data_IF_083435214581
#
_entry.id   IF_083435214581
#
_cell.length_a   1.000
_cell.length_b   1.000
_cell.length_c   1.000
_cell.angle_alpha   90.00
_cell.angle_beta   90.00
_cell.angle_gamma   90.00
#
_symmetry.space_group_name_H-M   'P 1'
#
loop_
_entity.id
_entity.type
_entity.pdbx_description
1 polymer ?
#
# COMPACT_ATOMS: atom_id res chain seq x y z
N UNK A 1 16.31 3.90 4.55
CA UNK A 1 15.28 3.32 5.66
C UNK A 1 15.77 2.24 6.58
N UNK A 2 15.19 2.01 7.75
CA UNK A 2 15.44 0.75 8.57
C UNK A 2 15.19 -0.32 7.92
N UNK A 3 13.58 -0.78 7.15
CA UNK A 3 13.40 -1.62 6.67
C UNK A 3 14.72 -2.00 5.43
N UNK A 4 14.86 -1.13 4.55
CA UNK A 4 16.15 -1.53 3.54
C UNK A 4 17.62 -2.04 3.71
N UNK A 5 17.80 -1.49 5.14
CA UNK A 5 18.85 -2.22 6.29
C UNK A 5 19.02 -3.15 6.57
N UNK A 6 17.97 -3.60 6.96
CA UNK A 6 17.35 -5.51 7.63
C UNK A 6 16.79 -5.78 6.35
N UNK A 7 16.50 -5.88 5.67
CA UNK A 7 16.19 -6.44 4.29
C UNK A 7 17.81 -6.93 3.40
N UNK A 8 18.51 -6.16 3.77
CA UNK A 8 19.91 -6.14 2.60
C UNK A 8 21.00 -7.04 3.68
N UNK A 9 20.46 -7.50 4.49
CA UNK A 9 21.11 -8.66 4.82
C UNK A 9 20.60 -9.80 3.82
N UNK A 10 19.42 -10.05 3.16
CA UNK A 10 19.53 -11.26 1.80
C UNK A 10 19.63 -10.19 0.65
N UNK A 11 20.30 -9.55 -0.35
CA UNK A 11 20.14 -9.10 -1.59
C UNK A 11 18.86 -9.55 -2.26
N UNK A 12 18.52 -11.18 -2.27
CA UNK A 12 17.15 -11.37 -2.66
C UNK A 12 16.80 -11.21 -2.41
N UNK A 13 16.11 -10.99 -0.86
CA UNK A 13 15.14 -10.59 -0.22
C UNK A 13 14.98 -9.16 -0.27
N UNK A 14 15.66 -8.46 -0.41
CA UNK A 14 15.59 -7.05 -0.62
C UNK A 14 15.13 -6.74 -2.12
N UNK A 15 15.77 -7.30 -3.09
CA UNK A 15 15.19 -7.70 -4.57
C UNK A 15 13.59 -7.79 -4.23
N UNK A 16 12.95 -8.73 -3.93
CA UNK A 16 11.60 -8.97 -4.17
C UNK A 16 11.06 -8.17 -3.62
N UNK A 17 11.44 -7.39 -2.24
CA UNK A 17 10.54 -6.67 -2.19
C UNK A 17 10.47 -4.99 -2.82
N UNK A 18 11.09 -5.05 -3.40
CA UNK A 18 11.79 -3.65 -4.32
C UNK A 18 10.87 -4.16 -5.56
N UNK A 19 10.33 -5.03 -6.17
CA UNK A 19 9.37 -5.52 -6.98
C UNK A 19 7.96 -4.37 -7.03
N UNK A 20 7.91 -4.13 -5.80
CA UNK A 20 6.59 -3.37 -5.36
C UNK A 20 6.73 -2.07 -6.16
N UNK A 21 8.06 -1.81 -6.46
CA UNK A 21 8.14 -0.39 -7.53
C UNK A 21 7.96 -0.45 -8.51
N UNK A 22 8.01 -1.85 -9.36
CA UNK A 22 7.79 -2.46 -10.69
C UNK A 22 6.30 -1.96 -10.57
N UNK A 23 5.85 -3.18 -9.86
CA UNK A 23 4.32 -3.23 -9.74
C UNK A 23 3.57 -2.20 -9.66
N UNK A 24 4.06 -0.73 -8.94
CA UNK A 24 3.56 0.61 -8.63
C UNK A 24 3.54 1.42 -10.04
N UNK A 25 5.17 0.99 -11.23
CA UNK A 25 4.99 1.35 -12.49
C UNK A 25 4.09 1.24 -13.37
N UNK A 26 3.54 -0.31 -13.43
CA UNK A 26 2.66 -0.88 -13.81
C UNK A 26 1.53 -0.27 -13.62
N UNK A 27 0.66 0.07 -12.25
CA UNK A 27 -0.10 1.01 -12.32
C UNK A 27 -0.64 2.42 -12.79
N UNK A 28 0.62 3.02 -12.80
CA UNK A 28 0.71 4.39 -12.62
C UNK A 28 -0.04 5.14 -13.96
N UNK A 29 0.26 4.25 -15.45
CA UNK A 29 -1.12 4.54 -16.23
C UNK A 29 -2.43 4.97 -16.26
N UNK A 30 -2.93 4.15 -15.66
CA UNK A 30 -3.90 3.99 -14.56
C UNK A 30 -4.61 5.11 -13.47
N UNK A 31 -3.56 4.90 -12.37
CA UNK A 31 -3.81 5.51 -11.19
C UNK A 31 -2.73 6.67 -11.09
N UNK A 32 -2.87 7.40 -10.43
CA UNK A 32 -2.08 8.37 -10.18
C UNK A 32 -1.60 8.45 -9.03
N UNK A 33 -0.32 8.69 -8.29
CA UNK A 33 0.28 8.74 -7.16
C UNK A 33 -0.63 8.54 -5.91
N UNK A 34 -1.49 9.74 -5.56
CA UNK A 34 -2.23 9.68 -4.52
C UNK A 34 -3.31 8.90 -4.37
N UNK A 35 -4.07 8.33 -5.42
CA UNK A 35 -4.69 6.28 -5.00
C UNK A 35 -3.94 5.85 -5.03
N UNK A 36 -2.53 5.41 -5.22
CA UNK A 36 -1.70 4.52 -5.06
C UNK A 36 -1.62 4.46 -3.30
N UNK A 37 -1.01 5.77 -3.20
CA UNK A 37 -0.57 6.30 -1.52
C UNK A 37 -1.70 5.97 -0.43
N UNK A 38 -3.23 6.62 -1.05
CA UNK A 38 -4.22 5.87 -0.43
C UNK A 38 -4.55 4.12 -0.09
N UNK A 39 -4.64 3.75 -1.38
CA UNK A 39 -4.71 2.09 -1.62
C UNK A 39 -3.73 1.74 -0.54
N UNK A 40 -2.79 1.71 -0.32
CA UNK A 40 -1.52 1.39 0.03
C UNK A 40 -1.74 1.64 2.00
N UNK A 41 -1.61 2.63 1.80
CA UNK A 41 -2.37 3.20 3.34
C UNK A 41 -3.13 2.75 3.94
N UNK A 42 -4.35 2.62 2.94
CA UNK A 42 -5.46 1.49 3.69
C UNK A 42 -5.01 0.16 4.22
N UNK A 43 -4.51 -0.46 3.39
CA UNK A 43 -3.79 -2.07 3.58
C UNK A 43 -2.69 -1.77 4.95
N UNK A 44 -2.21 -1.13 4.99
CA UNK A 44 -1.07 -0.60 5.98
C UNK A 44 -2.04 -0.51 7.30
N UNK A 45 -2.91 0.52 7.71
CA UNK A 45 -3.56 0.66 8.42
C UNK A 45 -4.36 -0.42 8.78
N UNK A 46 -5.28 -1.02 7.75
CA UNK A 46 -5.73 -2.20 8.46
C UNK A 46 -5.17 -3.32 9.27
N UNK A 47 -3.97 -4.07 9.00
CA UNK A 47 -2.84 -4.53 8.96
C UNK A 47 -1.76 -4.31 10.51
N UNK A 48 -2.22 -2.55 10.49
CA UNK A 48 -1.85 -1.91 11.79
C UNK A 48 -0.35 -1.99 11.78
N UNK A 49 0.52 -1.68 10.43
CA UNK A 49 1.93 -2.00 9.99
C UNK A 49 2.70 0.03 10.25
N UNK A 50 2.94 0.21 11.52
CA UNK A 50 3.04 1.37 11.92
C UNK A 50 4.31 2.11 10.55
N UNK A 51 5.23 1.14 10.21
CA UNK A 51 6.46 1.70 9.08
C UNK A 51 5.97 2.42 7.85
N UNK A 52 5.01 1.41 6.87
CA UNK A 52 4.15 2.04 5.81
C UNK A 52 3.18 3.00 6.18
N UNK A 53 1.99 2.72 7.44
CA UNK A 53 1.17 3.56 7.75
C UNK A 53 1.95 5.57 7.50
N UNK A 54 3.08 5.15 8.36
CA UNK A 54 3.99 6.79 8.47
C UNK A 54 4.47 7.27 7.44
N UNK A 55 4.96 6.17 6.07
CA UNK A 55 5.54 6.42 4.84
C UNK A 55 4.59 7.12 4.05
N UNK A 56 3.48 6.50 3.61
CA UNK A 56 2.30 6.99 2.55
C UNK A 56 1.69 7.92 3.67
N UNK A 57 1.42 8.21 4.87
CA UNK A 57 1.24 9.34 5.66
C UNK A 57 2.56 10.43 5.09
N UNK A 58 3.41 10.45 5.65
CA UNK A 58 4.70 11.59 5.42
C UNK A 58 4.47 12.04 3.24
N UNK A 59 3.98 10.81 2.80
CA UNK A 59 4.04 11.27 1.16
C UNK A 59 3.02 11.62 0.17
N UNK A 60 1.73 11.55 1.42
CA UNK A 60 -0.13 12.25 1.53
C UNK A 60 0.86 14.20 1.57
N UNK A 61 1.25 13.84 2.64
CA UNK A 61 1.80 15.36 3.58
C UNK A 61 2.54 16.59 2.29
N UNK A 62 3.75 15.75 1.64
CA UNK A 62 5.05 16.32 1.61
C UNK A 62 4.10 16.76 -0.35
N UNK A 63 3.20 16.30 -0.57
CA UNK A 63 2.32 16.35 -1.68
C UNK A 63 1.42 17.67 -1.84
N UNK A 64 1.17 18.04 -0.36
CA UNK A 64 0.79 19.24 -0.01
C UNK A 64 -1.38 18.73 0.38
N UNK A 65 -1.29 17.49 0.78
CA UNK A 65 -2.19 16.91 1.45
C UNK A 65 -2.23 16.88 2.33
N UNK A 66 -3.95 16.98 3.32
CA UNK A 66 -3.93 16.57 4.97
C UNK A 66 -4.30 15.53 4.89
N UNK A 67 -3.67 14.44 5.20
CA UNK A 67 -4.36 12.77 5.41
C UNK A 67 -5.67 12.63 6.35
N UNK A 68 -5.87 13.86 7.09
CA UNK A 68 -6.95 13.80 7.98
C UNK A 68 -8.37 14.28 7.24
N UNK A 69 -7.88 15.36 6.09
CA UNK A 69 -9.10 16.13 5.35
C UNK A 69 -9.26 15.74 3.96
N UNK A 70 -8.78 14.27 3.65
CA UNK A 70 -9.40 13.96 2.17
C UNK A 70 -10.28 12.75 2.26
N UNK A 71 -10.93 13.83 1.21
CA UNK A 71 -12.31 12.99 0.44
C UNK A 71 -12.11 12.32 -0.21
N UNK A 72 -11.79 10.88 -0.16
CA UNK A 72 -11.73 9.67 -1.41
C UNK A 72 -12.91 10.14 -2.74
N UNK A 73 -12.48 10.09 -3.74
CA UNK A 73 -13.01 9.97 -5.36
C UNK A 73 -13.62 8.57 -5.07
N UNK A 74 -14.35 8.68 -5.74
CA UNK A 74 -15.25 6.93 -6.01
C UNK A 74 -14.47 5.96 -6.05
N UNK A 75 -13.47 6.19 -7.33
CA UNK A 75 -12.56 5.68 -7.68
C UNK A 75 -10.82 5.16 -6.43
N UNK A 76 -10.76 6.06 -5.56
CA UNK A 76 -9.47 6.13 -4.56
C UNK A 76 -10.86 5.06 -3.55
N UNK A 77 -11.97 5.33 -3.61
CA UNK A 77 -12.85 4.30 -2.04
C UNK A 77 -12.87 3.10 -2.53
N UNK A 78 -13.03 2.84 -3.89
CA UNK A 78 -13.21 1.41 -4.37
C UNK A 78 -11.66 0.93 -3.98
N UNK A 79 -10.68 1.49 -4.82
CA UNK A 79 -9.21 0.64 -4.28
C UNK A 79 -9.15 0.40 -2.65
N UNK A 80 -9.24 1.52 -1.89
CA UNK A 80 -9.46 1.73 -0.64
C UNK A 80 -9.81 0.39 0.28
N UNK A 81 -11.15 0.24 -0.35
CA UNK A 81 -11.98 -0.87 -0.06
C UNK A 81 -11.35 -2.06 0.03
N UNK A 82 -10.83 -2.51 -1.71
CA UNK A 82 -10.50 -3.53 -2.77
C UNK A 82 -8.92 -3.85 -1.53
N UNK A 83 -8.20 -2.67 -1.05
CA UNK A 83 -7.19 -2.97 -0.13
C UNK A 83 -7.72 -3.65 1.09
N UNK A 84 -8.90 -2.74 1.85
CA UNK A 84 -8.60 -3.34 3.84
C UNK A 84 -9.44 -4.94 3.20
N UNK A 85 -9.94 -5.28 2.21
CA UNK A 85 -10.67 -6.41 1.96
C UNK A 85 -9.12 -7.28 1.99
N UNK A 86 -8.45 -7.14 0.81
CA UNK A 86 -7.33 -7.82 0.87
C UNK A 86 -6.19 -8.24 2.29
N UNK A 87 -6.30 -7.18 2.95
CA UNK A 87 -5.50 -6.93 4.47
C UNK A 87 -6.29 -7.24 5.40
N UNK A 88 -7.37 -7.75 5.35
CA UNK A 88 -8.16 -8.48 6.12
C UNK A 88 -7.85 -9.89 6.45
N UNK A 89 -8.41 -10.70 7.68
CA UNK A 89 -7.29 -12.22 8.31
C UNK A 89 -8.04 -12.85 7.37
N UNK A 90 -9.00 -12.94 6.99
CA UNK A 90 -9.31 -13.83 5.67
C UNK A 90 -9.56 -13.51 4.30
N UNK A 91 -9.07 -12.51 3.98
CA UNK A 91 -8.33 -12.08 2.67
C UNK A 91 -9.72 -12.08 1.44
N UNK A 92 -10.78 -11.83 2.07
CA UNK A 92 -12.36 -12.41 1.29
C UNK A 92 -12.76 -10.81 0.80
N UNK A 93 -12.45 -10.68 -0.55
CA UNK A 93 -13.10 -9.70 -1.60
C UNK A 93 -14.04 -9.71 -1.41
N UNK A 94 -15.14 -8.84 -1.48
CA UNK A 94 -17.09 -9.08 -1.06
C UNK A 94 -16.65 -8.86 -2.69
N UNK A 95 -18.04 -9.49 -3.42
CA UNK A 95 -18.33 -9.70 -4.57
C UNK A 95 -18.65 -8.85 -5.32
N UNK A 96 -19.09 -7.78 -4.88
CA UNK A 96 -19.33 -6.42 -5.33
C UNK A 96 -18.22 -5.45 -5.39
N UNK A 97 -17.39 -5.16 -4.35
CA UNK A 97 -15.97 -5.04 -4.54
C UNK A 97 -15.18 -5.01 -5.94
N UNK A 98 -14.89 -6.71 -5.84
CA UNK A 98 -14.70 -7.14 -6.74
C UNK A 98 -15.64 -6.86 -8.11
N UNK A 99 -17.18 -7.22 -8.87
CA UNK A 99 -17.48 -6.44 -9.58
C UNK A 99 -17.41 -5.34 -10.13
N UNK A 100 -17.36 -4.12 -8.86
CA UNK A 100 -16.96 -2.90 -9.54
C UNK A 100 -15.36 -2.40 -10.05
N UNK A 101 -14.67 -3.42 -9.56
CA UNK A 101 -13.24 -3.30 -10.20
C UNK A 101 -13.40 -4.00 -11.54
N UNK A 102 -13.93 -4.84 -11.80
CA UNK A 102 -13.99 -5.76 -13.13
C UNK A 102 -14.55 -4.51 -14.17
N UNK A 103 -15.92 -3.69 -13.33
CA UNK A 103 -16.33 -2.78 -14.65
C UNK A 103 -15.15 -1.92 -14.77
N UNK A 104 -14.71 -1.34 -14.05
CA UNK A 104 -13.85 -0.30 -13.83
C UNK A 104 -11.88 -0.41 -15.02
N UNK A 105 -11.57 -1.66 -14.85
CA UNK A 105 -10.40 -1.66 -14.80
C UNK A 105 -10.30 -3.49 -15.57
N UNK A 106 -9.11 -3.46 -16.81
CA UNK A 106 -8.89 -4.88 -17.74
C UNK A 106 -8.48 -5.99 -16.70
N UNK A 107 -8.20 -7.07 -17.44
CA UNK A 107 -8.11 -8.04 -16.74
C UNK A 107 -6.33 -7.66 -16.14
N UNK A 108 -5.30 -7.27 -16.81
CA UNK A 108 -4.02 -6.94 -16.97
C UNK A 108 -3.88 -6.08 -15.55
N UNK A 109 -4.71 -4.83 -15.55
CA UNK A 109 -4.42 -3.90 -14.39
C UNK A 109 -5.17 -4.59 -12.78
N UNK A 110 -6.17 -5.45 -13.32
CA UNK A 110 -6.38 -5.96 -11.95
C UNK A 110 -5.52 -7.22 -11.44
N UNK A 111 -4.66 -8.12 -12.20
CA UNK A 111 -3.37 -8.97 -11.87
C UNK A 111 -2.76 -8.06 -11.27
N UNK A 112 -2.24 -6.85 -11.71
CA UNK A 112 -1.25 -6.04 -11.53
C UNK A 112 -1.53 -5.28 -10.10
N UNK A 113 -3.21 -4.87 -9.40
CA UNK A 113 -3.46 -4.07 -8.77
C UNK A 113 -3.39 -5.11 -7.72
N UNK A 114 -3.91 -6.37 -7.71
CA UNK A 114 -4.04 -7.59 -6.48
C UNK A 114 -2.37 -8.01 -6.33
N UNK A 115 -1.71 -8.07 -7.65
CA UNK A 115 -0.16 -8.36 -7.27
C UNK A 115 0.61 -7.22 -6.17
N UNK A 116 0.09 -6.14 -6.45
CA UNK A 116 0.60 -4.83 -5.88
C UNK A 116 0.40 -5.19 -4.08
N UNK A 117 -0.92 -5.19 -3.93
CA UNK A 117 -1.74 -5.69 -2.64
C UNK A 117 -1.08 -6.63 -2.10
N UNK A 118 -1.20 -7.50 -2.78
CA UNK A 118 -0.23 -8.76 -1.75
C UNK A 118 1.24 -8.54 -1.48
N UNK A 119 1.82 -7.59 -2.32
CA UNK A 119 3.43 -7.16 -1.97
C UNK A 119 3.03 -5.93 -0.83
N UNK A 120 2.32 -4.94 -0.49
CA UNK A 120 2.27 -5.06 -0.16
C UNK A 120 1.63 -5.35 1.87
N UNK A 121 0.48 -6.26 1.46
CA UNK A 121 0.46 -7.02 2.52
C UNK A 121 1.89 -8.16 3.04
N UNK A 122 2.99 -8.02 2.30
CA UNK A 122 3.74 -8.28 2.58
C UNK A 122 4.97 -7.75 3.35
N UNK A 123 4.88 -6.40 2.51
CA UNK A 123 5.69 -5.41 3.62
C UNK A 123 5.05 -5.29 4.81
N UNK A 124 3.88 -5.03 4.82
CA UNK A 124 3.43 -5.35 6.39
C UNK A 124 3.60 -6.18 7.51
N UNK A 125 3.39 -7.65 6.85
CA UNK A 125 4.33 -8.90 7.99
C UNK A 125 5.36 -8.73 7.72
N UNK A 126 6.27 -8.35 7.40
CA UNK A 126 7.54 -8.16 7.61
C UNK A 126 8.21 -7.18 8.33
N UNK A 127 7.17 -5.36 8.09
CA UNK A 127 7.72 -4.39 9.37
C UNK A 127 7.53 -5.35 10.57
N UNK A 128 6.39 -5.46 11.02
CA UNK A 128 5.77 -6.12 12.11
C UNK A 128 6.43 -7.47 12.56
N UNK A 129 7.01 -8.15 11.57
CA UNK A 129 7.62 -9.61 12.51
C UNK A 129 8.90 -9.17 12.60
N UNK A 130 9.46 -8.33 12.16
CA UNK A 130 11.14 -7.89 12.79
C UNK A 130 10.96 -6.90 13.36
N UNK A 131 9.94 -6.34 13.57
CA UNK A 131 9.60 -5.01 14.77
C UNK A 131 10.91 -4.25 13.77
N UNK A 132 10.40 -3.47 12.91
CA UNK A 132 10.98 -2.66 11.90
C UNK A 132 11.07 -0.94 12.69
N UNK A 133 12.06 -0.58 13.10
CA UNK A 133 12.22 0.96 14.16
C UNK A 133 11.78 1.81 13.08
N UNK A 134 10.67 2.95 13.53
CA UNK A 134 10.45 3.98 12.56
C UNK A 134 11.93 4.90 12.01
N UNK A 135 12.05 5.42 10.51
CA UNK A 135 13.11 6.00 10.67
C UNK A 135 12.93 7.47 11.29
N UNK A 136 14.20 8.10 12.12
CA UNK A 136 13.81 9.06 12.60
C UNK A 136 13.00 10.29 11.89
N UNK A 137 13.22 10.19 10.27
CA UNK A 137 12.66 11.26 9.90
C UNK A 137 10.68 11.12 9.38
N UNK A 138 10.46 9.68 9.74
CA UNK A 138 8.76 9.52 9.67
C UNK A 138 8.49 9.91 11.17
N UNK A 139 9.27 10.18 12.33
CA UNK A 139 8.42 10.45 13.77
C UNK A 139 7.79 11.78 14.21
N UNK A 140 8.06 12.65 12.73
CA UNK A 140 6.96 14.06 12.92
C UNK A 140 5.72 13.52 12.18
N UNK A 141 5.40 12.21 11.17
CA UNK A 141 4.17 12.23 10.12
C UNK A 141 3.30 11.29 11.32
N UNK A 142 3.90 10.43 12.69
CA UNK A 142 2.99 9.50 13.60
C UNK A 142 1.90 10.58 13.64
N UNK A 143 0.73 9.39 14.20
CA UNK A 143 -0.58 9.98 14.55
C UNK A 143 -1.01 9.40 16.09
#
# INVERSE_FOLDING_TARGET
TNMKRILLHSPAAHRIYAEWFTLRDLLKPALDDRAIWLFSKAIAETMRAEVPVTFFRRALIDSGLDPEAIDPTADEALLMSFGKAVAADDNTVPDETWAALKARYDETLLVNLTAFAGIMVATCVFTNAVKVDLDPELEGYRR
#
